data_IF_067179921329
#
_entry.id   IF_067179921329
#
_cell.length_a   1.000
_cell.length_b   1.000
_cell.length_c   1.000
_cell.angle_alpha   90.00
_cell.angle_beta   90.00
_cell.angle_gamma   90.00
#
_symmetry.space_group_name_H-M   'P 1'
#
loop_
_entity.id
_entity.type
_entity.pdbx_description
1 polymer ?
#
# COMPACT_ATOMS: atom_id res chain seq x y z
N UNK A 1 15.24 14.88 -30.37
CA UNK A 1 14.74 13.79 -31.66
C UNK A 1 14.62 12.09 -30.82
N UNK A 2 13.47 11.94 -31.15
CA UNK A 2 13.42 10.29 -30.31
C UNK A 2 12.80 10.30 -28.65
N UNK A 3 11.64 9.90 -28.94
CA UNK A 3 10.27 9.60 -28.99
C UNK A 3 9.89 8.44 -27.83
N UNK A 4 9.10 8.80 -27.66
CA UNK A 4 8.50 7.93 -26.09
C UNK A 4 7.35 7.15 -26.87
N UNK A 5 7.44 6.13 -26.99
CA UNK A 5 6.38 5.04 -27.53
C UNK A 5 5.20 4.51 -26.76
N UNK A 6 4.13 6.07 -26.93
CA UNK A 6 2.71 5.41 -26.45
C UNK A 6 2.56 3.99 -26.96
N UNK A 7 2.06 2.98 -26.12
CA UNK A 7 1.21 1.78 -25.90
C UNK A 7 0.71 1.14 -24.97
N UNK A 8 -0.55 1.06 -24.59
CA UNK A 8 -1.67 0.62 -25.88
C UNK A 8 -2.66 1.50 -25.01
N UNK A 9 -3.76 2.93 -25.14
CA UNK A 9 -4.51 2.94 -24.31
C UNK A 9 -5.75 2.20 -24.83
N UNK A 10 -6.11 1.36 -23.81
CA UNK A 10 -7.15 0.58 -23.55
C UNK A 10 -8.35 1.05 -23.29
N UNK A 11 -9.41 2.16 -24.46
CA UNK A 11 -10.27 2.66 -23.81
C UNK A 11 -11.36 1.81 -23.16
N UNK A 12 -11.74 2.14 -22.20
CA UNK A 12 -13.66 2.70 -21.44
C UNK A 12 -13.38 4.12 -21.07
N UNK A 13 -14.14 4.89 -21.25
CA UNK A 13 -14.47 6.47 -20.26
C UNK A 13 -15.96 6.38 -20.14
N UNK A 14 -16.39 6.87 -18.96
CA UNK A 14 -17.48 7.70 -19.09
C UNK A 14 -17.46 9.22 -17.98
N UNK A 15 -17.70 10.03 -17.82
CA UNK A 15 -17.75 11.05 -19.19
C UNK A 15 -18.69 12.35 -18.47
N UNK A 16 -17.93 13.88 -18.68
CA UNK A 16 -18.89 15.06 -18.98
C UNK A 16 -17.98 15.80 -19.96
N UNK A 17 -18.60 16.07 -20.96
CA UNK A 17 -17.99 17.02 -21.56
C UNK A 17 -18.20 18.44 -21.18
N UNK A 18 -17.23 19.09 -21.11
CA UNK A 18 -17.54 20.84 -20.99
C UNK A 18 -16.19 20.71 -22.25
N UNK A 19 -17.16 21.80 -23.17
CA UNK A 19 -16.87 22.33 -24.24
C UNK A 19 -15.76 23.72 -24.26
N UNK A 20 -15.01 23.28 -23.99
CA UNK A 20 -14.13 25.05 -24.33
C UNK A 20 -12.45 24.39 -24.28
N UNK A 21 -11.67 24.90 -25.71
CA UNK A 21 -10.42 23.86 -26.10
C UNK A 21 -8.81 24.03 -25.34
N UNK A 22 -9.62 22.89 -24.53
CA UNK A 22 -8.12 22.13 -24.43
C UNK A 22 -8.39 21.22 -23.34
N UNK A 23 -9.01 20.17 -23.90
CA UNK A 23 -9.53 19.04 -23.51
C UNK A 23 -8.41 17.60 -23.97
N UNK A 24 -7.09 17.85 -23.44
CA UNK A 24 -6.24 16.99 -23.24
C UNK A 24 -5.90 15.63 -22.70
N UNK A 25 -6.89 15.64 -21.86
CA UNK A 25 -7.34 14.28 -21.28
C UNK A 25 -6.18 14.54 -19.87
N UNK A 26 -5.72 15.85 -19.34
CA UNK A 26 -5.73 15.87 -18.23
C UNK A 26 -6.27 15.59 -17.38
N UNK A 27 -5.78 14.90 -15.95
CA UNK A 27 -6.51 15.55 -15.07
C UNK A 27 -5.90 16.45 -13.85
N UNK A 28 -6.86 17.41 -13.55
CA UNK A 28 -6.57 18.65 -13.14
C UNK A 28 -5.68 18.67 -11.64
N UNK A 29 -5.84 17.45 -11.35
CA UNK A 29 -5.39 17.20 -9.82
C UNK A 29 -5.34 15.51 -9.48
N UNK A 30 -4.07 15.21 -10.14
CA UNK A 30 -3.56 13.58 -10.58
C UNK A 30 -3.25 13.64 -8.67
N UNK A 31 -3.47 12.03 -8.23
CA UNK A 31 -3.37 11.70 -7.00
C UNK A 31 -1.69 10.46 -7.26
N UNK A 32 -1.06 10.54 -6.13
CA UNK A 32 0.02 9.24 -5.78
C UNK A 32 -0.60 8.19 -5.39
N UNK A 33 -0.19 7.17 -5.95
CA UNK A 33 -0.75 5.57 -5.30
C UNK A 33 0.54 4.79 -5.15
N UNK A 34 0.55 3.98 -4.20
CA UNK A 34 0.97 3.30 -3.67
C UNK A 34 1.05 2.12 -3.93
N UNK A 35 2.29 1.12 -4.77
CA UNK A 35 1.82 -0.34 -4.57
C UNK A 35 1.16 -0.99 -3.30
N UNK A 36 0.15 -2.01 -3.33
CA UNK A 36 -0.31 -2.50 -2.10
C UNK A 36 -0.26 -4.13 -2.39
N UNK A 37 0.84 -4.84 -2.29
CA UNK A 37 1.42 -6.03 -2.79
C UNK A 37 0.57 -7.28 -1.95
N UNK A 38 0.41 -7.32 -0.90
CA UNK A 38 0.52 -8.03 0.34
C UNK A 38 -1.01 -7.44 0.75
N UNK A 39 -1.71 -6.60 0.48
CA UNK A 39 -3.37 -6.51 0.67
C UNK A 39 -3.84 -6.16 1.83
N UNK A 40 -2.94 -5.46 3.00
CA UNK A 40 -3.09 -4.41 4.22
C UNK A 40 -3.68 -3.22 4.36
N UNK A 41 -3.40 -3.03 3.33
CA UNK A 41 -4.22 -1.56 3.30
C UNK A 41 -2.86 -0.50 3.39
N UNK A 42 -1.36 -0.69 2.84
CA UNK A 42 -0.34 0.06 3.39
C UNK A 42 0.15 0.06 2.21
N UNK A 43 1.33 1.02 1.22
CA UNK A 43 1.92 1.21 0.02
C UNK A 43 3.03 1.28 -0.19
N UNK A 44 4.09 0.73 -0.79
CA UNK A 44 5.34 0.26 -0.65
C UNK A 44 5.58 2.20 -1.48
N UNK A 45 6.59 2.79 -0.40
CA UNK A 45 6.70 4.20 -0.47
C UNK A 45 7.43 4.42 -1.98
N UNK A 46 8.20 2.82 -2.22
CA UNK A 46 9.45 3.30 -3.49
C UNK A 46 9.04 2.44 -4.73
N UNK A 47 7.49 2.45 -4.35
CA UNK A 47 6.77 1.97 -5.72
C UNK A 47 5.58 2.78 -5.93
N UNK A 48 5.54 4.02 -6.21
CA UNK A 48 4.50 5.06 -6.55
C UNK A 48 4.06 5.01 -8.14
N UNK A 49 2.86 5.83 -8.32
CA UNK A 49 2.42 5.82 -9.54
C UNK A 49 1.26 6.83 -9.56
N UNK A 50 1.00 7.61 -10.17
CA UNK A 50 0.39 8.94 -10.39
C UNK A 50 -1.13 8.98 -11.30
N UNK A 51 -2.00 8.99 -10.81
CA UNK A 51 -2.81 8.79 -11.62
C UNK A 51 -4.31 9.48 -11.19
N UNK A 52 -5.35 9.73 -11.95
CA UNK A 52 -6.60 10.36 -11.46
C UNK A 52 -7.71 9.30 -10.93
N UNK A 53 -7.32 8.38 -11.13
CA UNK A 53 -8.34 7.43 -10.50
C UNK A 53 -7.17 5.94 -9.28
N UNK A 54 -7.93 5.34 -8.37
CA UNK A 54 -7.21 3.99 -7.66
C UNK A 54 -6.94 3.14 -9.02
N UNK A 55 -5.77 3.16 -8.88
CA UNK A 55 -5.18 1.93 -9.82
C UNK A 55 -5.71 0.41 -8.73
N UNK A 56 -5.99 -0.80 -9.44
CA UNK A 56 -6.22 -1.78 -8.99
C UNK A 56 -5.71 -2.34 -7.83
N UNK A 57 -4.23 -2.52 -7.54
CA UNK A 57 -2.96 -2.70 -6.55
C UNK A 57 -2.99 -1.52 -5.79
N UNK A 58 -3.40 -0.04 -6.19
CA UNK A 58 -2.56 0.76 -5.29
C UNK A 58 -3.39 1.89 -4.71
N UNK A 59 -3.26 2.04 -3.31
CA UNK A 59 -3.61 2.96 -2.35
C UNK A 59 -2.83 3.99 -1.97
N UNK A 60 -3.43 5.56 -1.41
CA UNK A 60 -3.08 6.36 -1.07
C UNK A 60 -2.17 6.34 -0.07
N UNK A 61 -2.28 5.80 0.77
CA UNK A 61 -0.87 5.64 2.08
C UNK A 61 0.34 4.80 1.21
N UNK A 62 1.32 5.49 1.35
CA UNK A 62 2.71 4.57 1.14
C UNK A 62 3.89 5.01 2.39
N UNK A 63 3.48 4.29 3.37
CA UNK A 63 3.68 4.31 4.74
C UNK A 63 3.98 2.52 5.09
N UNK A 64 4.20 1.84 4.04
CA UNK A 64 4.63 0.40 4.07
C UNK A 64 5.94 0.33 4.45
N UNK A 65 6.57 -0.75 5.30
CA UNK A 65 8.13 -0.81 5.39
C UNK A 65 8.71 -1.90 4.89
N UNK A 66 7.23 -3.20 4.56
CA UNK A 66 7.76 -4.24 4.07
C UNK A 66 6.17 -4.98 3.14
N UNK A 67 6.05 -4.34 1.68
CA UNK A 67 4.93 -4.44 1.18
C UNK A 67 5.11 -6.21 0.54
N UNK A 68 5.99 -7.23 1.29
CA UNK A 68 5.18 -8.26 0.58
C UNK A 68 5.17 -9.54 2.31
N UNK A 69 4.79 -8.32 3.06
CA UNK A 69 4.24 -8.68 4.83
C UNK A 69 3.13 -8.44 5.28
N UNK A 70 2.24 -8.74 4.84
CA UNK A 70 1.00 -7.83 5.39
C UNK A 70 0.26 -7.94 7.32
N UNK A 71 1.46 -8.49 7.75
CA UNK A 71 1.86 -8.18 8.77
C UNK A 71 2.91 -6.97 9.27
N UNK A 72 3.54 -6.29 8.46
CA UNK A 72 4.40 -5.24 8.77
C UNK A 72 4.42 -4.00 7.85
N UNK A 73 3.40 -3.37 8.75
CA UNK A 73 2.52 -2.19 8.27
C UNK A 73 2.25 -1.17 9.86
N UNK A 74 2.61 0.33 9.33
CA UNK A 74 2.38 0.87 10.22
C UNK A 74 0.96 0.93 11.55
N UNK A 75 1.56 0.47 12.96
CA UNK A 75 0.54 0.02 13.81
C UNK A 75 0.07 -1.08 13.71
N UNK A 76 0.59 -2.01 13.14
CA UNK A 76 -0.22 -3.45 13.62
C UNK A 76 0.63 -3.99 14.85
N UNK A 77 -0.22 -5.14 15.18
CA UNK A 77 0.03 -5.47 16.41
C UNK A 77 1.26 -6.59 16.25
N UNK A 78 2.50 -6.08 17.18
CA UNK A 78 3.55 -6.93 17.17
C UNK A 78 3.58 -8.38 17.66
N UNK A 79 4.79 -9.04 16.93
CA UNK A 79 4.13 -10.86 16.73
C UNK A 79 5.72 -10.51 17.00
N UNK A 80 5.97 -11.98 18.31
CA UNK A 80 6.96 -12.87 18.33
C UNK A 80 7.52 -13.50 17.71
N UNK A 81 7.87 -13.30 16.30
CA UNK A 81 8.84 -13.47 15.28
C UNK A 81 10.09 -12.87 15.30
N UNK A 82 10.28 -11.81 16.16
CA UNK A 82 12.05 -11.00 16.25
C UNK A 82 11.72 -10.12 15.06
N UNK A 83 10.97 -9.91 14.46
CA UNK A 83 10.61 -8.82 13.61
C UNK A 83 10.08 -7.50 13.97
N UNK A 84 9.90 -6.30 13.21
CA UNK A 84 9.23 -5.08 13.81
C UNK A 84 7.93 -5.08 12.78
N UNK A 85 6.55 -5.23 13.11
CA UNK A 85 5.53 -5.53 12.59
C UNK A 85 4.86 -3.97 13.13
N UNK A 86 4.97 -2.99 13.68
CA UNK A 86 4.60 -1.91 13.72
C UNK A 86 5.16 -0.65 12.56
N UNK A 87 6.51 -1.24 11.97
CA UNK A 87 7.39 -0.39 11.26
C UNK A 87 7.99 0.69 12.20
N UNK A 88 7.71 0.54 13.29
CA UNK A 88 8.35 1.72 14.05
C UNK A 88 9.82 1.88 14.25
N UNK A 89 10.45 2.83 13.62
CA UNK A 89 12.23 2.96 13.67
C UNK A 89 12.44 2.70 15.06
N UNK A 90 13.66 1.28 15.15
CA UNK A 90 14.48 0.80 16.23
C UNK A 90 13.91 0.10 17.24
N UNK A 91 12.82 -0.04 16.84
CA UNK A 91 12.34 -1.34 17.76
C UNK A 91 12.28 -2.59 17.05
N UNK A 92 13.09 -3.58 17.95
CA UNK A 92 13.19 -5.00 17.50
C UNK A 92 11.76 -5.15 18.73
N UNK A 93 10.43 -6.12 18.15
CA UNK A 93 9.84 -6.62 19.20
C UNK A 93 10.52 -7.56 20.06
N UNK A 94 10.75 -6.80 21.67
CA UNK A 94 10.83 -7.51 22.07
C UNK A 94 9.74 -7.40 23.62
N UNK A 95 8.75 -8.66 23.39
CA UNK A 95 7.39 -9.10 23.84
C UNK A 95 7.86 -9.04 25.50
N UNK A 96 7.83 -7.57 26.18
CA UNK A 96 7.93 -7.80 27.48
C UNK A 96 7.74 -8.32 28.69
N UNK A 97 6.47 -9.22 28.44
CA UNK A 97 5.50 -10.16 29.13
C UNK A 97 4.96 -11.10 28.51
N UNK A 98 6.13 -11.50 27.32
CA UNK A 98 6.40 -12.88 27.37
C UNK A 98 5.13 -13.30 25.63
N UNK A 99 4.84 -14.31 25.85
CA UNK A 99 4.04 -14.42 23.88
C UNK A 99 2.74 -15.06 24.33
N UNK A 100 1.70 -14.91 23.81
CA UNK A 100 0.81 -15.83 23.71
C UNK A 100 -0.01 -16.51 22.61
N UNK A 101 -0.33 -17.16 22.76
CA UNK A 101 -1.05 -17.85 21.15
C UNK A 101 -2.04 -17.11 20.85
N UNK A 102 -2.41 -16.41 19.71
CA UNK A 102 -3.69 -16.17 19.43
C UNK A 102 -4.47 -16.98 18.13
N UNK A 103 -5.41 -17.30 18.13
CA UNK A 103 -5.82 -17.99 17.01
C UNK A 103 -7.06 -17.17 16.69
N UNK A 104 -6.51 -16.62 15.74
CA UNK A 104 -7.19 -15.88 14.64
C UNK A 104 -7.22 -17.04 13.34
N UNK A 105 -8.55 -17.67 13.54
CA UNK A 105 -8.96 -18.78 12.60
C UNK A 105 -8.55 -19.66 11.84
N UNK A 106 -8.19 -19.35 10.14
CA UNK A 106 -7.36 -20.16 9.42
C UNK A 106 -5.88 -19.79 9.15
N UNK A 107 -5.73 -18.53 9.57
CA UNK A 107 -4.03 -18.50 9.39
C UNK A 107 -3.22 -18.85 10.60
N UNK A 108 -1.83 -18.93 10.50
CA UNK A 108 -1.09 -19.66 11.42
C UNK A 108 -1.44 -19.04 12.82
N UNK A 109 -1.08 -19.98 13.82
CA UNK A 109 -0.78 -19.05 15.19
C UNK A 109 0.10 -18.54 15.69
N UNK A 110 -0.39 -17.04 15.48
CA UNK A 110 0.88 -16.02 15.72
C UNK A 110 1.31 -15.96 17.50
N UNK A 111 1.88 -15.48 17.74
CA UNK A 111 1.96 -15.71 19.32
C UNK A 111 2.34 -13.93 19.23
N UNK A 112 1.43 -12.88 19.59
CA UNK A 112 1.09 -11.76 19.95
C UNK A 112 1.77 -11.35 21.76
N UNK A 113 2.32 -10.09 21.49
CA UNK A 113 3.08 -9.51 23.11
C UNK A 113 1.64 -9.27 23.55
N UNK A 114 2.14 -9.63 24.87
CA UNK A 114 0.59 -9.04 26.01
C UNK A 114 0.88 -7.87 26.64
N UNK A 115 0.12 -7.28 27.47
CA UNK A 115 0.29 -5.81 27.93
C UNK A 115 0.01 -6.51 29.81
#
# INVERSE_FOLDING_TARGET
>A
MRGVRVITALLVGCGRIHFDAADDGSCEAPITWYADIDGDGHGDPAVESVACTQPADGIESGDDCDDSDRYRFPGAPELCDGLDNDCSAGTQDVCPVGCTPIQTGTAPTYLVCTT
#
